data_IF_050186498857
#
_entry.id   IF_050186498857
#
_cell.length_a   1.000
_cell.length_b   1.000
_cell.length_c   1.000
_cell.angle_alpha   90.00
_cell.angle_beta   90.00
_cell.angle_gamma   90.00
#
_symmetry.space_group_name_H-M   'P 1'
#
loop_
_entity.id
_entity.type
_entity.pdbx_description
1 polymer ?
#
# COMPACT_ATOMS: atom_id res chain seq x y z
N UNK A 1 12.80 -8.88 -21.61
CA UNK A 1 13.35 -8.59 -19.92
C UNK A 1 11.01 -8.91 -19.95
N UNK A 2 10.84 -10.11 -18.21
CA UNK A 2 10.12 -10.77 -18.46
C UNK A 2 8.63 -9.53 -17.73
N UNK A 3 7.65 -9.67 -18.47
CA UNK A 3 6.57 -9.17 -17.86
C UNK A 3 6.23 -8.92 -16.11
N UNK A 4 6.61 -9.67 -15.58
CA UNK A 4 6.70 -9.97 -14.05
C UNK A 4 7.62 -8.98 -13.37
N UNK A 5 9.00 -8.61 -13.46
CA UNK A 5 9.63 -7.45 -13.45
C UNK A 5 9.28 -6.19 -13.75
N UNK A 6 8.53 -6.05 -14.93
CA UNK A 6 7.89 -4.97 -15.32
C UNK A 6 6.86 -4.41 -14.32
N UNK A 7 6.04 -5.51 -14.09
CA UNK A 7 5.11 -5.08 -13.19
C UNK A 7 5.58 -4.89 -11.77
N UNK A 8 6.64 -5.36 -11.05
CA UNK A 8 7.10 -5.03 -10.02
C UNK A 8 7.96 -3.69 -10.18
N UNK A 9 8.74 -3.09 -10.73
CA UNK A 9 8.89 -1.86 -11.39
C UNK A 9 7.69 -1.02 -11.24
N UNK A 10 6.62 -1.08 -11.99
CA UNK A 10 5.73 -0.60 -11.60
C UNK A 10 5.17 0.14 -10.15
N UNK A 11 5.09 -1.30 -9.64
CA UNK A 11 5.05 -1.11 -8.00
C UNK A 11 5.67 -0.45 -7.56
N UNK A 12 7.29 -0.26 -7.67
CA UNK A 12 8.43 0.68 -6.93
C UNK A 12 8.03 2.00 -7.57
N UNK A 13 7.82 2.40 -8.85
CA UNK A 13 7.67 3.90 -8.93
C UNK A 13 6.28 4.37 -8.69
N UNK A 14 5.60 3.53 -7.91
CA UNK A 14 4.14 4.17 -7.39
C UNK A 14 4.53 4.00 -6.31
N UNK A 15 5.51 3.10 -5.33
CA UNK A 15 5.98 3.48 -4.11
C UNK A 15 6.39 4.83 -3.78
N UNK A 16 7.41 4.76 -5.14
CA UNK A 16 8.51 6.00 -4.98
C UNK A 16 8.03 7.26 -4.63
N UNK A 17 6.59 7.25 -5.62
CA UNK A 17 6.26 8.20 -5.47
C UNK A 17 4.70 9.11 -4.55
N UNK A 18 4.21 7.71 -3.66
CA UNK A 18 3.96 7.87 -2.67
C UNK A 18 4.33 8.12 -1.54
N UNK A 19 5.37 7.72 -0.97
CA UNK A 19 6.63 7.71 -0.20
C UNK A 19 7.34 8.73 -0.11
N UNK A 20 7.51 9.83 -1.77
CA UNK A 20 7.87 11.26 -1.53
C UNK A 20 6.89 12.33 -1.42
N UNK A 21 5.69 11.95 -1.38
CA UNK A 21 4.56 12.40 -0.93
C UNK A 21 4.21 12.54 0.47
N UNK A 22 4.76 11.27 1.08
CA UNK A 22 4.51 11.89 2.30
C UNK A 22 5.32 11.73 3.23
N UNK A 23 6.79 11.65 2.23
CA UNK A 23 7.81 12.39 3.30
C UNK A 23 8.29 13.50 2.93
N UNK A 24 7.68 14.36 2.35
CA UNK A 24 7.44 15.82 2.01
C UNK A 24 7.18 16.34 3.46
N UNK A 25 7.46 16.91 4.01
CA UNK A 25 7.47 18.06 5.16
C UNK A 25 5.93 18.66 5.02
N UNK A 26 4.52 18.09 5.34
CA UNK A 26 3.65 18.82 5.20
C UNK A 26 3.68 19.94 5.82
N UNK A 27 3.38 21.29 5.32
CA UNK A 27 3.10 22.27 6.42
C UNK A 27 1.49 22.32 6.98
N UNK A 28 1.71 22.28 8.45
CA UNK A 28 0.56 22.38 9.49
C UNK A 28 -1.08 22.65 8.93
N UNK A 29 -0.69 23.72 8.08
CA UNK A 29 -2.28 24.12 7.77
C UNK A 29 -3.04 23.08 6.53
N UNK A 30 -1.65 22.60 5.60
CA UNK A 30 -2.42 21.78 5.15
C UNK A 30 -2.34 20.34 5.13
N UNK A 31 -1.94 20.25 6.54
CA UNK A 31 -2.06 18.57 6.58
C UNK A 31 -3.40 18.14 6.96
N UNK A 32 -4.56 18.82 7.34
CA UNK A 32 -5.36 18.18 7.82
C UNK A 32 -6.49 17.85 6.86
N UNK A 33 -5.83 18.68 5.58
CA UNK A 33 -6.88 18.21 4.72
C UNK A 33 -6.37 16.97 3.65
N UNK A 34 -5.01 17.57 3.15
CA UNK A 34 -4.51 16.67 2.64
C UNK A 34 -4.31 15.09 2.97
N UNK A 35 -3.62 15.29 4.29
CA UNK A 35 -3.44 13.87 5.02
C UNK A 35 -5.11 13.42 5.22
N UNK A 36 -6.09 13.72 5.45
CA UNK A 36 -7.36 13.30 5.32
C UNK A 36 -7.57 12.56 3.92
N UNK A 37 -7.36 13.50 2.78
CA UNK A 37 -7.78 12.87 1.61
C UNK A 37 -6.90 11.83 1.38
N UNK A 38 -5.45 12.17 1.50
CA UNK A 38 -4.35 10.84 1.11
C UNK A 38 -4.80 9.83 2.20
N UNK A 39 -5.03 9.57 3.41
CA UNK A 39 -4.96 8.59 4.38
C UNK A 39 -6.75 7.85 4.49
N UNK A 40 -7.44 8.83 3.89
CA UNK A 40 -8.81 7.98 4.10
C UNK A 40 -8.65 6.71 3.09
N UNK A 41 -8.65 6.65 1.87
CA UNK A 41 -8.31 5.21 1.66
C UNK A 41 -7.19 4.28 1.99
N UNK A 42 -6.63 4.76 2.71
CA UNK A 42 -5.44 3.75 3.11
C UNK A 42 -6.36 3.41 5.13
N UNK A 43 -6.82 4.06 5.37
CA UNK A 43 -7.85 3.92 6.83
C UNK A 43 -8.75 2.23 6.48
N UNK A 44 -9.30 2.02 5.03
CA UNK A 44 -9.86 0.74 4.64
C UNK A 44 -9.04 -0.21 5.12
N UNK A 45 -9.49 -0.90 6.02
CA UNK A 45 -8.90 -2.27 6.55
C UNK A 45 -8.99 -3.07 5.50
N UNK A 46 -9.80 -3.60 4.05
CA UNK A 46 -9.71 -4.18 2.76
C UNK A 46 -8.31 -3.14 2.29
N UNK A 47 -8.00 -2.15 2.25
CA UNK A 47 -7.03 -1.47 1.54
C UNK A 47 -5.23 -2.23 2.31
N UNK A 48 -5.47 -1.76 3.91
CA UNK A 48 -5.09 -2.44 4.50
C UNK A 48 -4.57 -4.15 4.37
N UNK A 49 -5.32 -5.02 4.33
CA UNK A 49 -5.33 -6.17 4.12
C UNK A 49 -4.39 -6.35 2.62
N UNK A 50 -5.18 -5.58 1.43
CA UNK A 50 -4.23 -5.75 0.13
C UNK A 50 -2.90 -5.01 0.10
N UNK A 51 -2.86 -4.32 0.79
CA UNK A 51 -0.73 -4.13 1.06
C UNK A 51 -0.48 -5.20 1.38
N UNK A 52 -1.02 -5.77 2.61
CA UNK A 52 -0.02 -6.83 3.31
C UNK A 52 -0.10 -8.36 2.41
N UNK A 53 -0.81 -8.28 1.45
CA UNK A 53 -1.05 -9.07 0.57
C UNK A 53 0.09 -8.88 -0.49
N UNK A 54 0.25 -7.62 -1.02
CA UNK A 54 1.01 -6.59 -2.04
C UNK A 54 2.88 -7.35 -1.52
N UNK A 55 2.69 -6.99 -0.43
CA UNK A 55 4.04 -7.11 0.68
C UNK A 55 4.36 -8.53 0.66
N UNK A 56 3.74 -9.74 0.87
CA UNK A 56 4.11 -10.98 0.72
C UNK A 56 3.97 -11.43 -0.66
N UNK A 57 3.58 -10.90 -1.52
CA UNK A 57 3.77 -11.24 -2.87
C UNK A 57 4.92 -11.00 -3.38
N UNK A 58 5.57 -9.31 -3.48
CA UNK A 58 7.02 -8.99 -3.29
C UNK A 58 7.76 -10.04 -2.86
N UNK A 59 7.33 -10.56 -1.95
CA UNK A 59 8.66 -11.58 -0.81
C UNK A 59 8.48 -12.67 -1.77
N UNK A 60 7.49 -12.90 -2.27
CA UNK A 60 7.58 -13.96 -2.58
C UNK A 60 8.84 -14.36 -3.96
N UNK A 61 8.16 -13.00 -5.21
CA UNK A 61 9.45 -12.83 -5.96
C UNK A 61 10.82 -12.23 -5.77
N UNK A 62 11.08 -11.78 -4.32
CA UNK A 62 11.88 -11.37 -4.27
C UNK A 62 12.97 -12.75 -3.69
N UNK A 63 12.74 -13.86 -3.15
CA UNK A 63 12.97 -15.48 -3.02
C UNK A 63 13.16 -16.00 -4.03
N UNK A 64 11.83 -15.93 -4.78
CA UNK A 64 12.42 -16.31 -6.41
C UNK A 64 13.43 -16.07 -7.27
N UNK A 65 13.94 -14.27 -7.41
CA UNK A 65 14.83 -13.65 -7.61
C UNK A 65 15.91 -14.46 -7.25
N UNK A 66 16.00 -14.51 -5.89
CA UNK A 66 17.24 -15.11 -5.35
C UNK A 66 17.69 -16.37 -5.51
N UNK A 67 16.76 -17.34 -5.41
CA UNK A 67 17.02 -18.69 -5.80
C UNK A 67 17.28 -18.72 -7.29
N UNK A 68 16.79 -17.92 -8.14
CA UNK A 68 17.52 -18.21 -9.52
C UNK A 68 18.88 -17.60 -9.65
N UNK A 69 18.90 -16.42 -8.87
CA UNK A 69 20.23 -15.53 -9.07
C UNK A 69 21.34 -16.88 -8.23
N UNK A 70 20.89 -17.92 -7.46
CA UNK A 70 21.71 -18.83 -6.96
C UNK A 70 22.07 -19.60 -7.83
N UNK A 71 21.10 -20.38 -8.34
CA UNK A 71 21.32 -21.01 -9.73
C UNK A 71 21.90 -20.83 -10.60
N UNK A 72 21.83 -19.47 -11.07
CA UNK A 72 22.92 -19.18 -12.57
C UNK A 72 24.26 -18.81 -11.50
N UNK A 73 24.29 -18.63 -10.53
CA UNK A 73 25.90 -18.91 -9.76
C UNK A 73 26.42 -19.76 -10.09
N UNK A 74 25.30 -21.02 -9.63
CA UNK A 74 26.32 -22.48 -9.24
C UNK A 74 26.51 -23.14 -10.59
N UNK A 75 25.63 -22.45 -11.96
CA UNK A 75 25.98 -23.05 -13.34
C UNK A 75 27.32 -22.41 -13.64
N UNK A 76 27.80 -21.01 -13.06
CA UNK A 76 29.10 -20.01 -13.77
C UNK A 76 30.09 -20.96 -12.91
N UNK A 77 30.00 -21.59 -11.32
CA UNK A 77 30.79 -22.12 -10.79
C UNK A 77 31.17 -23.61 -11.27
N UNK A 78 30.33 -24.44 -11.99
CA UNK A 78 30.09 -25.74 -12.44
C UNK A 78 30.88 -25.53 -14.25
N UNK A 79 30.79 -24.16 -14.25
CA UNK A 79 31.83 -23.86 -16.00
C UNK A 79 33.41 -24.32 -15.73
N UNK A 80 33.73 -24.98 -16.50
CA UNK A 80 35.87 -25.06 -16.25
C UNK A 80 36.43 -23.89 -16.18
N UNK A 81 37.01 -23.43 -15.35
CA UNK A 81 38.17 -22.29 -15.70
C UNK A 81 38.81 -22.44 -16.79
N UNK A 82 39.56 -24.19 -17.35
CA UNK A 82 40.49 -23.80 -18.42
C UNK A 82 39.59 -23.31 -19.80
N UNK A 83 37.71 -23.30 -19.86
CA UNK A 83 37.34 -23.33 -21.12
C UNK A 83 37.25 -21.85 -21.10
N UNK A 84 38.52 -21.01 -20.41
CA UNK A 84 37.95 -19.27 -20.94
C UNK A 84 38.02 -18.89 -22.67
N UNK A 85 37.99 -19.77 -23.30
CA UNK A 85 37.07 -19.05 -24.94
C UNK A 85 35.30 -19.67 -25.35
N UNK A 86 35.04 -20.81 -24.43
CA UNK A 86 33.97 -21.15 -24.74
C UNK A 86 33.02 -19.61 -24.95
N UNK A 87 31.82 -19.59 -25.79
CA UNK A 87 30.73 -18.39 -25.60
C UNK A 87 29.91 -18.85 -24.53
N UNK A 88 29.77 -20.37 -24.22
CA UNK A 88 28.41 -20.32 -23.09
C UNK A 88 29.70 -20.21 -21.62
N UNK A 89 30.70 -19.80 -21.29
CA UNK A 89 30.86 -18.60 -20.05
C UNK A 89 30.53 -17.32 -20.22
N UNK A 90 30.54 -16.37 -21.09
CA UNK A 90 29.96 -15.26 -21.70
C UNK A 90 28.51 -15.20 -21.30
N UNK A 91 27.72 -16.55 -22.31
CA UNK A 91 26.34 -16.28 -21.79
C UNK A 91 25.99 -16.39 -20.44
N UNK A 92 26.57 -17.55 -19.93
CA UNK A 92 26.08 -17.36 -18.59
C UNK A 92 26.59 -16.39 -17.65
N UNK A 93 27.59 -15.84 -17.98
CA UNK A 93 28.04 -14.72 -17.21
C UNK A 93 26.77 -13.02 -17.67
N UNK A 94 26.49 -13.31 -18.63
CA UNK A 94 25.44 -12.38 -19.46
C UNK A 94 24.28 -12.61 -18.19
N UNK A 95 23.76 -13.74 -18.56
CA UNK A 95 22.62 -14.54 -17.22
C UNK A 95 22.73 -13.63 -15.66
N UNK A 96 23.82 -13.89 -14.98
CA UNK A 96 23.93 -13.64 -14.27
C UNK A 96 23.81 -12.00 -13.89
N UNK A 97 24.24 -10.82 -14.64
CA UNK A 97 24.08 -9.88 -15.10
C UNK A 97 22.59 -9.52 -14.71
N UNK A 98 22.14 -10.34 -15.43
CA UNK A 98 20.24 -9.74 -15.79
C UNK A 98 19.86 -10.75 -14.33
N UNK A 99 19.61 -12.05 -13.80
CA UNK A 99 19.26 -11.95 -12.39
C UNK A 99 19.83 -10.84 -10.93
N UNK A 100 20.97 -10.52 -11.19
CA UNK A 100 21.39 -9.60 -10.19
C UNK A 100 21.00 -8.52 -9.66
N UNK A 101 20.89 -7.63 -11.47
CA UNK A 101 19.89 -6.83 -11.44
C UNK A 101 17.91 -7.24 -10.90
N UNK A 102 17.69 -7.83 -11.62
CA UNK A 102 16.80 -8.04 -11.51
C UNK A 102 15.99 -8.59 -9.55
N UNK A 103 17.04 -9.01 -8.77
CA UNK A 103 17.12 -9.32 -7.60
C UNK A 103 17.06 -8.24 -6.64
N UNK A 104 18.06 -7.47 -7.44
CA UNK A 104 18.19 -5.87 -6.70
C UNK A 104 16.85 -5.02 -7.11
N UNK A 105 16.78 -5.20 -8.04
CA UNK A 105 15.03 -4.46 -8.19
C UNK A 105 14.15 -4.96 -7.47
N UNK A 106 14.01 -6.11 -6.93
CA UNK A 106 12.75 -6.84 -6.25
C UNK A 106 13.14 -6.51 -4.80
N UNK A 107 14.49 -6.43 -4.25
CA UNK A 107 14.85 -6.22 -3.02
C UNK A 107 14.38 -5.06 -2.79
N UNK A 108 15.13 -3.86 -3.40
CA UNK A 108 14.27 -2.36 -3.21
C UNK A 108 13.06 -2.23 -3.01
N UNK A 109 12.10 -3.05 -4.42
CA UNK A 109 10.89 -2.88 -3.94
C UNK A 109 9.92 -3.56 -2.67
N UNK A 110 10.37 -4.41 -2.42
CA UNK A 110 10.35 -5.07 -1.28
C UNK A 110 10.68 -4.49 0.26
N UNK A 111 12.13 -3.47 -0.03
CA UNK A 111 12.36 -2.81 1.53
C UNK A 111 11.75 -1.45 1.62
N UNK A 112 11.12 -1.01 -0.28
CA UNK A 112 10.27 0.45 0.20
C UNK A 112 9.07 0.14 0.04
N UNK A 113 8.21 -0.99 0.03
CA UNK A 113 6.83 -1.84 0.81
C UNK A 113 6.67 -1.48 2.08
N UNK A 114 8.00 -2.11 2.55
CA UNK A 114 8.13 -2.11 4.38
C UNK A 114 8.11 -0.66 5.08
N UNK A 115 9.13 -0.09 3.98
CA UNK A 115 9.06 1.59 4.68
C UNK A 115 7.78 1.96 4.68
N UNK A 116 6.98 2.17 3.27
CA UNK A 116 6.20 2.74 3.10
C UNK A 116 4.84 2.61 4.28
N UNK A 117 4.89 1.83 4.58
CA UNK A 117 3.86 0.58 5.17
C UNK A 117 4.10 1.28 6.90
N UNK A 118 5.78 0.88 7.22
CA UNK A 118 5.60 1.73 8.56
C UNK A 118 5.50 2.71 9.13
N UNK A 119 6.18 3.95 7.39
CA UNK A 119 6.13 5.22 7.64
C UNK A 119 4.48 5.52 7.92
N UNK A 120 3.84 5.19 7.52
CA UNK A 120 2.59 5.28 6.84
C UNK A 120 1.42 5.56 8.44
N UNK A 121 2.08 4.18 9.28
CA UNK A 121 1.54 3.89 10.52
C UNK A 121 1.99 5.04 11.63
N UNK A 122 2.95 5.12 11.13
CA UNK A 122 3.62 6.74 12.44
C UNK A 122 3.28 7.68 12.00
N UNK A 123 3.10 7.72 10.64
CA UNK A 123 2.15 9.26 10.54
C UNK A 123 0.63 9.34 11.30
N UNK A 124 0.36 8.29 10.67
CA UNK A 124 -1.31 7.98 11.75
C UNK A 124 -1.46 8.20 13.07
N UNK A 125 -0.20 7.38 14.05
CA UNK A 125 -0.34 7.61 15.68
C UNK A 125 0.15 8.92 15.99
N UNK A 126 1.33 9.68 14.95
CA UNK A 126 1.60 11.36 15.06
C UNK A 126 0.17 11.84 15.14
N UNK A 127 -0.83 11.93 13.97
CA UNK A 127 -2.01 13.12 14.05
C UNK A 127 -2.68 12.65 14.72
N UNK A 128 -3.04 11.25 15.50
CA UNK A 128 -3.91 11.08 16.40
C UNK A 128 -3.31 11.63 18.01
N UNK A 129 -1.96 11.20 18.23
CA UNK A 129 -1.65 11.80 19.28
C UNK A 129 -1.76 13.49 19.24
N UNK A 130 -1.16 14.11 17.58
CA UNK A 130 -1.73 15.28 18.08
C UNK A 130 -2.71 16.37 18.39
N UNK A 131 -3.79 15.48 17.89
CA UNK A 131 -5.03 15.57 17.80
C UNK A 131 -5.41 15.13 19.37
N UNK A 132 -5.01 14.56 19.91
CA UNK A 132 -5.95 14.06 21.60
C UNK A 132 -4.61 15.58 22.34
N UNK A 133 -3.36 15.86 21.61
CA UNK A 133 -2.72 17.20 22.74
C UNK A 133 -3.91 18.30 22.29
N UNK A 134 -3.83 18.38 21.24
CA UNK A 134 -5.04 19.79 20.87
C UNK A 134 -6.02 20.00 21.65
N UNK A 135 -6.76 18.70 21.83
CA UNK A 135 -7.77 18.52 22.66
C UNK A 135 -7.42 18.51 23.96
N UNK A 136 -6.53 18.59 24.67
CA UNK A 136 -6.31 18.66 26.01
C UNK A 136 -5.62 19.83 26.42
N UNK A 137 -5.38 20.65 25.27
CA UNK A 137 -4.57 22.16 25.58
C UNK A 137 -5.88 23.07 26.36
N UNK A 138 -5.26 23.90 27.50
CA UNK A 138 -6.66 24.83 27.63
C UNK A 138 -6.81 25.97 26.83
N UNK A 139 -6.27 26.53 25.40
CA UNK A 139 -6.77 27.15 25.02
C UNK A 139 -7.33 26.86 23.35
N UNK A 140 -8.08 25.29 23.76
CA UNK A 140 -8.90 24.81 22.34
C UNK A 140 -10.29 25.08 22.25
N UNK A 141 -10.74 26.39 21.58
CA UNK A 141 -11.78 26.31 20.96
C UNK A 141 -12.83 25.04 20.47
N UNK A 142 -13.27 24.54 22.18
CA UNK A 142 -14.51 23.78 22.08
C UNK A 142 -15.62 23.49 20.66
N UNK A 143 -16.03 25.06 20.27
CA UNK A 143 -16.74 25.53 19.78
C UNK A 143 -16.77 25.21 18.50
N UNK A 144 -16.23 24.98 17.48
CA UNK A 144 -15.27 24.22 16.30
C UNK A 144 -15.61 23.17 16.11
N UNK A 145 -15.63 22.32 16.90
CA UNK A 145 -15.56 20.78 16.58
C UNK A 145 -16.91 20.44 17.50
N UNK A 146 -17.87 21.23 18.34
CA UNK A 146 -18.96 20.71 18.29
C UNK A 146 -19.93 21.05 17.27
N UNK A 147 -19.46 22.35 16.63
CA UNK A 147 -20.64 22.55 15.55
C UNK A 147 -20.37 21.37 14.00
N UNK A 148 -19.08 21.02 14.23
CA UNK A 148 -18.56 19.87 12.99
C UNK A 148 -19.09 18.78 13.57
N UNK A 149 -19.10 18.63 14.43
CA UNK A 149 -20.06 16.96 15.73
C UNK A 149 -21.08 16.68 15.31
N UNK A 150 -21.99 18.20 15.60
CA UNK A 150 -23.49 18.51 15.59
C UNK A 150 -23.58 18.44 13.93
N UNK A 151 -22.91 19.14 13.32
CA UNK A 151 -23.28 19.06 11.23
C UNK A 151 -22.92 17.56 10.96
N UNK A 152 -21.69 16.31 11.49
CA UNK A 152 -21.55 15.30 11.31
C UNK A 152 -22.83 14.50 11.76
N UNK A 153 -23.56 14.28 13.16
CA UNK A 153 -23.73 13.62 13.61
C UNK A 153 -25.23 14.09 12.84
N UNK A 154 -25.72 15.15 12.24
CA UNK A 154 -26.62 15.47 11.52
C UNK A 154 -27.09 14.06 10.12
N UNK A 155 -25.75 14.92 9.33
CA UNK A 155 -25.87 14.18 8.30
C UNK A 155 -25.39 12.49 8.46
N UNK A 156 -25.45 11.74 9.20
CA UNK A 156 -25.50 9.86 9.43
C UNK A 156 -26.63 10.20 10.06
N UNK A 157 -27.16 10.93 10.46
CA UNK A 157 -28.70 10.44 11.03
C UNK A 157 -29.52 10.68 9.68
N UNK A 158 -29.34 11.77 8.63
CA UNK A 158 -29.67 11.61 7.51
C UNK A 158 -29.95 10.68 6.47
N UNK A 159 -28.75 9.99 6.63
CA UNK A 159 -27.96 9.10 5.88
C UNK A 159 -28.76 7.58 6.54
N UNK A 160 -29.07 7.32 7.93
CA UNK A 160 -29.67 6.40 8.31
C UNK A 160 -30.97 6.11 8.22
N UNK A 161 -31.79 7.20 8.21
CA UNK A 161 -33.00 7.44 7.87
C UNK A 161 -33.51 6.87 6.83
N UNK A 162 -32.51 7.80 5.31
CA UNK A 162 -32.40 7.02 3.75
C UNK A 162 -32.55 5.86 3.81
N UNK A 163 -31.63 5.58 5.01
CA UNK A 163 -30.98 3.37 4.52
C UNK A 163 -32.31 2.44 4.85
N UNK A 164 -32.70 3.16 5.90
CA UNK A 164 -33.61 2.48 6.50
C UNK A 164 -35.37 2.28 6.04
N UNK A 165 -35.18 3.53 5.26
CA UNK A 165 -36.56 3.74 3.83
C UNK A 165 -36.05 3.29 3.10
N UNK A 166 -35.13 3.15 2.52
CA UNK A 166 -34.81 1.93 1.30
C UNK A 166 -35.01 0.09 1.60
N UNK A 167 -34.53 0.02 3.03
CA UNK A 167 -34.48 -1.13 3.47
C UNK A 167 -36.31 -1.59 3.53
N UNK A 168 -36.93 -0.99 4.26
CA UNK A 168 -38.05 -1.24 4.37
C UNK A 168 -39.23 -1.30 2.31
N UNK A 169 -38.53 -0.67 1.32
CA UNK A 169 -38.73 -0.52 0.62
C UNK A 169 -38.52 -1.89 0.49
N UNK A 170 -37.17 -2.48 0.38
CA UNK A 170 -36.68 -3.56 -0.35
C UNK A 170 -37.44 -4.45 0.43
N UNK A 171 -38.22 -4.45 1.99
CA UNK A 171 -38.70 -5.68 2.35
C UNK A 171 -40.12 -5.87 2.07
N UNK A 172 -40.88 -4.60 1.19
CA UNK A 172 -41.50 -4.63 1.01
C UNK A 172 -42.28 -5.28 -0.91
N UNK A 173 -40.77 -5.21 -1.12
CA UNK A 173 -40.47 -5.90 -2.56
C UNK A 173 -40.67 -7.31 -2.46
N UNK A 174 -39.43 -7.86 -1.60
CA UNK A 174 -39.45 -9.10 -1.05
C UNK A 174 -40.49 -9.78 -0.39
N UNK A 175 -41.52 -9.20 0.24
CA UNK A 175 -42.85 -9.69 0.77
C UNK A 175 -43.62 -9.47 -0.59
N UNK A 176 -43.69 -8.83 -1.33
CA UNK A 176 -44.71 -9.28 -2.69
C UNK A 176 -44.09 -10.11 -3.60
N UNK A 177 -43.07 -10.59 -4.00
CA UNK A 177 -42.44 -11.17 -4.81
C UNK A 177 -42.65 -12.51 -3.67
N UNK A 178 -42.60 -13.18 -2.35
CA UNK A 178 -42.79 -13.79 -1.45
C UNK A 178 -44.56 -14.79 -1.87
N UNK A 179 -45.26 -13.60 -2.27
CA UNK A 179 -46.66 -13.72 -2.25
C UNK A 179 -47.11 -14.02 -4.04
N UNK A 180 -46.03 -14.04 -4.76
CA UNK A 180 -46.82 -14.58 -5.87
C UNK A 180 -45.77 -15.67 -6.49
N UNK A 181 -45.28 -16.30 -5.32
CA UNK A 181 -44.44 -18.15 -5.67
C UNK A 181 -45.48 -18.52 -4.61
#
# INVERSE_FOLDING_TARGET
>A
MSIYYKLVFGVLVTEIVMFSILALPLPTKIRKPLTLMLIRPFLNDVIQVAIKCMLAFVALLFVDSVNRLYTVQQELEAVNPASSFSGNRMEVLSRKFFAQRNMYLTGITLFLTFVVVRTFNLVRELLQLKDRYQMASPDYDTSGEEKRNAELKKELEAQIAERDAEIQRLQEKAAALEKEI
#
